data_IF_123093767956
#
_entry.id   IF_123093767956
#
_cell.length_a   1.000
_cell.length_b   1.000
_cell.length_c   1.000
_cell.angle_alpha   90.00
_cell.angle_beta   90.00
_cell.angle_gamma   90.00
#
_symmetry.space_group_name_H-M   'P 1'
#
loop_
_entity.id
_entity.type
_entity.pdbx_description
1 polymer ?
#
# COMPACT_ATOMS: atom_id res chain seq x y z
N UNK A 1 -1.98 -5.06 12.13
CA UNK A 1 -1.32 -5.22 10.78
C UNK A 1 -2.21 -5.70 9.36
N UNK A 2 -2.14 -4.94 8.00
CA UNK A 2 -3.24 -4.70 7.29
C UNK A 2 -2.34 -6.14 6.43
N UNK A 3 -3.74 -7.38 6.13
CA UNK A 3 -3.53 -8.31 5.10
C UNK A 3 -4.33 -8.01 3.69
N UNK A 4 -3.41 -8.46 2.88
CA UNK A 4 -3.73 -8.36 1.47
C UNK A 4 -4.47 -9.55 1.18
N UNK A 5 -5.67 -9.70 0.72
CA UNK A 5 -6.48 -10.78 0.17
C UNK A 5 -7.13 -10.76 -1.44
N UNK A 6 -6.46 -11.39 -2.15
CA UNK A 6 -6.46 -11.13 -3.61
C UNK A 6 -8.61 -11.89 -3.24
N UNK A 7 -9.19 -11.59 -3.93
CA UNK A 7 -10.48 -11.43 -3.99
C UNK A 7 -11.35 -12.59 -4.42
N UNK A 8 -10.43 -13.36 -5.28
CA UNK A 8 -10.53 -14.91 -5.96
C UNK A 8 -10.16 -15.88 -5.04
N UNK A 9 -9.76 -15.09 -3.73
CA UNK A 9 -9.36 -16.31 -2.82
C UNK A 9 -9.69 -15.97 -1.36
N UNK A 10 -10.68 -15.29 -1.31
CA UNK A 10 -11.73 -15.00 0.00
C UNK A 10 -12.27 -16.47 0.68
N UNK A 11 -12.61 -17.87 0.04
CA UNK A 11 -12.97 -18.54 -0.03
C UNK A 11 -12.02 -19.59 1.26
N UNK A 12 -10.32 -19.36 0.79
CA UNK A 12 -9.79 -20.14 1.20
C UNK A 12 -9.44 -19.35 2.19
N UNK A 13 -9.14 -18.10 2.22
CA UNK A 13 -8.69 -17.50 3.70
C UNK A 13 -10.23 -17.33 4.78
N UNK A 14 -11.15 -17.36 4.56
CA UNK A 14 -12.47 -18.09 5.12
C UNK A 14 -11.99 -19.32 6.26
N UNK A 15 -11.95 -20.55 5.25
CA UNK A 15 -11.28 -21.50 5.79
C UNK A 15 -10.66 -21.65 6.90
N UNK A 16 -9.07 -20.83 6.74
CA UNK A 16 -8.16 -20.61 7.38
C UNK A 16 -8.39 -19.61 8.56
N UNK A 17 -9.14 -18.59 7.92
CA UNK A 17 -9.59 -18.01 9.58
C UNK A 17 -10.39 -18.76 10.78
N UNK A 18 -11.08 -19.46 10.35
CA UNK A 18 -12.21 -20.04 11.20
C UNK A 18 -11.18 -21.17 11.74
N UNK A 19 -10.01 -21.55 11.87
CA UNK A 19 -9.01 -22.27 12.71
C UNK A 19 -8.12 -20.86 13.64
N UNK A 20 -8.10 -19.69 13.28
CA UNK A 20 -7.78 -18.72 13.78
C UNK A 20 -7.88 -18.78 15.63
N UNK A 21 -7.41 -19.13 16.23
CA UNK A 21 -7.58 -18.42 18.29
C UNK A 21 -7.25 -17.19 18.32
N UNK A 22 -8.07 -16.69 19.35
CA UNK A 22 -7.65 -15.69 20.49
C UNK A 22 -7.76 -14.12 19.21
N UNK A 23 -9.06 -14.14 17.95
CA UNK A 23 -9.25 -13.31 17.41
C UNK A 23 -10.57 -13.30 17.19
N UNK A 24 -11.34 -12.06 17.49
CA UNK A 24 -12.91 -11.97 17.16
C UNK A 24 -13.09 -10.49 16.18
N UNK A 25 -13.94 -10.95 15.34
CA UNK A 25 -14.43 -10.02 14.34
C UNK A 25 -14.62 -8.65 15.41
N UNK A 26 -14.26 -7.88 14.69
CA UNK A 26 -14.69 -6.03 15.09
C UNK A 26 -16.30 -5.99 15.23
N UNK A 27 -17.06 -5.29 15.39
CA UNK A 27 -18.22 -4.75 15.83
C UNK A 27 -18.50 -3.62 14.98
N UNK A 28 -17.39 -2.84 14.85
CA UNK A 28 -16.94 -1.66 14.15
C UNK A 28 -16.63 -1.58 12.35
N UNK A 29 -15.59 -2.49 12.57
CA UNK A 29 -14.70 -2.35 11.22
C UNK A 29 -15.13 -4.04 11.03
N UNK A 30 -16.23 -5.03 10.17
CA UNK A 30 -16.04 -6.15 10.11
C UNK A 30 -14.85 -6.96 9.05
N UNK A 31 -14.60 -6.05 8.46
CA UNK A 31 -13.19 -6.67 7.98
C UNK A 31 -11.67 -6.66 8.93
N UNK A 32 -11.62 -5.99 10.15
CA UNK A 32 -10.84 -6.09 11.13
C UNK A 32 -11.47 -7.37 12.26
N UNK A 33 -10.44 -7.89 12.96
CA UNK A 33 -10.17 -9.11 14.00
C UNK A 33 -8.93 -8.94 14.78
N UNK A 34 -9.72 -8.01 15.82
CA UNK A 34 -9.28 -7.77 17.23
C UNK A 34 -8.77 -8.85 18.25
N UNK A 35 -7.80 -8.59 18.43
CA UNK A 35 -7.50 -9.94 19.66
C UNK A 35 -7.86 -9.53 20.96
N UNK A 36 -8.17 -11.31 21.24
CA UNK A 36 -8.56 -11.30 22.61
C UNK A 36 -8.01 -11.56 24.34
N UNK A 37 -6.33 -11.34 23.52
CA UNK A 37 -5.53 -11.59 24.27
C UNK A 37 -4.41 -10.78 24.04
N UNK A 38 -3.26 -10.27 25.26
CA UNK A 38 -2.33 -9.04 24.72
C UNK A 38 -1.35 -9.68 24.67
N UNK A 39 -0.96 -10.80 23.78
CA UNK A 39 -0.01 -11.64 23.01
C UNK A 39 -0.61 -11.64 21.87
N UNK A 40 -1.61 -11.00 21.39
CA UNK A 40 -1.92 -10.93 19.29
C UNK A 40 -1.90 -9.36 19.00
N UNK A 41 -1.67 -9.47 17.54
CA UNK A 41 -2.17 -7.99 17.20
C UNK A 41 -3.29 -8.15 16.38
N UNK A 42 -3.99 -6.82 16.01
CA UNK A 42 -5.03 -7.15 15.33
C UNK A 42 -4.57 -6.67 14.33
N UNK A 43 -5.67 -7.85 13.46
CA UNK A 43 -5.65 -8.14 11.47
C UNK A 43 -6.57 -6.97 11.19
N UNK A 44 -6.46 -6.83 10.29
CA UNK A 44 -7.26 -5.94 9.15
C UNK A 44 -6.91 -6.43 7.71
N UNK A 45 -8.34 -7.28 7.08
CA UNK A 45 -8.36 -7.62 5.71
C UNK A 45 -8.23 -6.70 5.05
N UNK A 46 -7.99 -6.61 3.92
CA UNK A 46 -8.11 -5.83 2.50
C UNK A 46 -7.73 -6.35 1.33
N UNK A 47 -9.26 -6.15 0.64
CA UNK A 47 -9.43 -6.96 -0.45
C UNK A 47 -8.11 -6.22 -1.67
N UNK A 48 -7.59 -7.34 -2.20
CA UNK A 48 -6.46 -7.32 -3.55
C UNK A 48 -7.12 -7.32 -5.09
N UNK A 49 -7.43 -6.92 -5.84
CA UNK A 49 -8.64 -6.72 -7.31
C UNK A 49 -7.42 -6.33 -8.27
N UNK A 50 -6.83 -7.13 -9.11
CA UNK A 50 -5.89 -7.05 -10.51
C UNK A 50 -6.39 -6.11 -11.23
N UNK A 51 -7.67 -6.60 -11.40
CA UNK A 51 -9.31 -6.21 -12.42
C UNK A 51 -9.02 -4.88 -12.29
N UNK A 52 -8.88 -4.34 -11.34
CA UNK A 52 -9.50 -2.44 -11.60
C UNK A 52 -8.36 -2.32 -11.96
N UNK A 53 -9.05 -0.94 -12.42
CA UNK A 53 -8.03 0.04 -13.61
C UNK A 53 -7.95 1.74 -12.69
N UNK A 54 -8.74 1.90 -12.43
CA UNK A 54 -8.68 3.33 -12.20
C UNK A 54 -8.75 3.19 -10.21
N UNK A 55 -7.58 4.03 -10.17
CA UNK A 55 -7.31 4.72 -8.83
C UNK A 55 -8.06 4.83 -7.34
N UNK A 56 -8.94 5.58 -8.20
CA UNK A 56 -10.60 6.18 -7.33
C UNK A 56 -11.40 5.06 -7.26
N UNK A 57 -11.03 4.06 -8.39
CA UNK A 57 -12.27 3.11 -7.43
C UNK A 57 -12.04 2.41 -6.11
N UNK A 58 -13.32 2.06 -5.59
CA UNK A 58 -13.44 1.59 -4.20
C UNK A 58 -14.47 0.97 -4.01
N UNK A 59 -14.70 -0.05 -3.54
CA UNK A 59 -15.96 -1.05 -3.49
C UNK A 59 -15.89 -2.15 -1.99
N UNK A 60 -16.86 -2.71 -1.58
CA UNK A 60 -17.44 -3.49 -0.88
C UNK A 60 -17.45 -4.95 -1.50
N UNK A 61 -16.39 -5.70 -1.36
CA UNK A 61 -16.89 -7.25 -1.83
C UNK A 61 -17.59 -7.81 -0.28
N UNK A 62 -18.96 -7.67 -0.68
CA UNK A 62 -20.09 -8.08 0.46
C UNK A 62 -19.28 -9.82 0.50
N UNK A 63 -19.86 -9.75 1.55
CA UNK A 63 -19.47 -11.12 2.63
C UNK A 63 -19.71 -11.13 3.92
N UNK A 64 -20.84 -12.69 3.90
CA UNK A 64 -21.46 -11.99 5.47
C UNK A 64 -20.37 -12.96 6.88
N UNK A 65 -19.59 -13.28 6.55
CA UNK A 65 -18.71 -13.66 7.58
C UNK A 65 -17.55 -13.05 7.82
N UNK A 66 -16.69 -12.67 6.27
CA UNK A 66 -15.33 -11.79 6.31
C UNK A 66 -15.31 -10.54 4.81
N UNK A 67 -16.47 -9.64 4.82
CA UNK A 67 -16.65 -8.22 3.87
C UNK A 67 -15.11 -7.79 3.64
N UNK A 68 -15.08 -7.72 2.83
CA UNK A 68 -13.57 -6.29 2.13
C UNK A 68 -13.79 -5.18 1.69
N UNK A 69 -12.83 -4.56 1.78
CA UNK A 69 -12.60 -3.01 1.90
C UNK A 69 -11.69 -3.44 0.78
N UNK A 70 -12.64 -3.07 -1.35
CA UNK A 70 -11.35 -2.69 -2.39
C UNK A 70 -11.25 -1.78 -2.10
N UNK A 71 -9.84 -1.37 -2.42
CA UNK A 71 -9.40 -0.14 -3.01
C UNK A 71 -8.39 -0.34 -4.27
N UNK A 72 -8.83 0.83 -5.20
CA UNK A 72 -8.05 0.31 -6.89
C UNK A 72 -6.58 0.31 -6.34
N UNK A 73 -5.64 1.53 -5.51
CA UNK A 73 -4.02 1.58 -5.42
C UNK A 73 -3.56 0.17 -5.36
N UNK A 74 -4.71 -0.78 -4.20
CA UNK A 74 -4.36 -1.77 -3.52
C UNK A 74 -4.15 -2.98 -5.04
N UNK A 75 -4.91 -3.15 -5.89
CA UNK A 75 -4.97 -3.91 -6.85
C UNK A 75 -3.54 -3.81 -7.60
N UNK A 76 -2.33 -3.15 -7.47
CA UNK A 76 -1.07 -2.89 -8.13
C UNK A 76 -0.07 -3.85 -7.33
N UNK A 77 -0.26 -3.98 -5.99
CA UNK A 77 0.45 -4.59 -5.05
C UNK A 77 1.49 -6.20 -5.68
N UNK A 78 2.06 -6.56 -5.80
CA UNK A 78 2.86 -8.03 -6.24
C UNK A 78 3.38 -8.69 -5.38
N UNK A 79 3.68 -9.25 -4.79
CA UNK A 79 4.32 -10.34 -3.88
C UNK A 79 5.77 -9.87 -4.36
N UNK A 80 6.60 -9.27 -3.36
CA UNK A 80 8.24 -9.30 -3.47
C UNK A 80 8.99 -9.74 -2.79
N UNK A 81 9.80 -9.49 -1.97
CA UNK A 81 10.54 -9.99 -0.96
C UNK A 81 10.30 -10.97 0.49
N UNK A 82 9.86 -12.17 0.63
CA UNK A 82 9.83 -12.61 1.27
C UNK A 82 10.77 -12.24 3.21
N UNK A 83 10.29 -12.03 4.42
CA UNK A 83 10.89 -11.87 5.35
C UNK A 83 10.19 -13.04 5.62
N UNK A 84 11.15 -13.23 7.46
CA UNK A 84 11.22 -14.10 8.07
C UNK A 84 10.22 -13.25 9.40
N UNK A 85 9.42 -13.55 10.18
CA UNK A 85 8.76 -13.18 11.26
C UNK A 85 8.40 -14.72 12.12
N UNK A 86 9.43 -14.70 13.15
CA UNK A 86 9.00 -15.95 14.47
C UNK A 86 8.58 -16.82 13.78
N UNK A 87 9.95 -17.18 12.72
CA UNK A 87 9.69 -19.09 11.61
C UNK A 87 8.82 -18.69 10.91
N UNK A 88 7.77 -17.85 10.48
CA UNK A 88 6.53 -17.25 9.35
C UNK A 88 7.15 -17.01 8.62
N UNK A 89 6.82 -17.23 7.20
CA UNK A 89 7.53 -16.92 5.92
C UNK A 89 6.18 -15.56 5.69
N UNK A 90 6.46 -14.28 5.27
CA UNK A 90 5.69 -13.44 5.14
C UNK A 90 5.99 -13.02 3.37
N UNK A 91 5.67 -13.17 2.45
CA UNK A 91 5.67 -11.97 1.47
C UNK A 91 5.44 -10.71 1.82
N UNK A 92 6.46 -9.41 1.65
CA UNK A 92 5.81 -8.18 1.40
C UNK A 92 5.75 -7.77 0.00
N UNK A 93 4.65 -6.63 0.14
CA UNK A 93 4.74 -5.78 -1.68
C UNK A 93 6.12 -5.41 -1.76
N UNK A 94 6.19 -5.32 -3.29
CA UNK A 94 7.09 -5.12 -4.13
C UNK A 94 7.02 -3.56 -3.92
N UNK A 95 8.31 -2.96 -2.77
CA UNK A 95 8.92 -1.45 -2.92
C UNK A 95 7.99 -0.66 -3.93
N UNK A 96 8.27 -0.93 -4.98
CA UNK A 96 7.84 0.08 -6.47
C UNK A 96 6.25 0.29 -6.00
N UNK A 97 5.74 -1.12 -5.98
CA UNK A 97 4.17 -1.05 -5.75
C UNK A 97 3.69 -0.60 -5.00
N UNK A 98 4.08 -0.92 -3.27
CA UNK A 98 3.99 -0.07 -2.57
C UNK A 98 3.54 1.42 -2.45
N UNK A 99 5.32 1.73 -3.20
CA UNK A 99 5.21 3.61 -3.32
C UNK A 99 4.48 3.74 -3.91
N UNK A 100 3.68 3.43 -5.42
CA UNK A 100 2.69 3.90 -6.16
C UNK A 100 1.60 3.61 -5.30
N UNK A 101 1.55 3.05 -4.84
CA UNK A 101 0.13 2.93 -4.36
C UNK A 101 0.02 3.96 -3.22
N UNK A 102 1.07 3.93 -2.13
CA UNK A 102 1.20 5.46 -1.40
C UNK A 102 0.85 6.57 -1.80
N UNK A 103 1.47 7.18 -3.26
CA UNK A 103 1.41 8.14 -4.15
C UNK A 103 0.09 8.75 -4.77
N UNK A 104 -0.74 7.28 -4.60
CA UNK A 104 -2.05 6.97 -5.55
C UNK A 104 -3.05 7.37 -4.47
N UNK A 105 -2.74 7.05 -3.40
CA UNK A 105 -4.39 6.93 -2.36
C UNK A 105 -4.55 8.58 -1.88
N UNK A 106 -5.68 8.88 -2.10
CA UNK A 106 -6.12 9.97 -2.09
C UNK A 106 -5.80 10.33 -0.65
N UNK A 107 -5.64 11.44 -0.04
CA UNK A 107 -5.09 11.89 0.92
C UNK A 107 -5.83 13.66 0.98
N UNK A 108 -6.57 14.00 2.14
CA UNK A 108 -6.68 15.22 2.43
C UNK A 108 -6.71 15.46 4.33
N UNK A 109 -5.35 15.96 4.59
CA UNK A 109 -4.98 16.19 6.05
C UNK A 109 -3.65 15.89 6.73
N UNK A 110 -3.36 15.71 7.45
CA UNK A 110 -1.85 15.37 8.17
C UNK A 110 -1.83 13.56 8.69
N UNK A 111 -3.16 12.86 8.23
CA UNK A 111 -2.43 11.60 7.74
C UNK A 111 -1.97 11.36 6.72
N UNK A 112 -2.48 12.65 5.64
CA UNK A 112 -2.20 12.65 4.20
C UNK A 112 -0.86 12.72 4.21
N UNK A 113 0.28 13.70 4.34
CA UNK A 113 1.45 14.32 4.88
C UNK A 113 1.99 13.44 5.47
N UNK A 114 1.77 12.51 6.71
CA UNK A 114 2.53 11.61 7.42
C UNK A 114 2.76 10.52 6.27
N UNK A 115 1.55 10.40 5.52
CA UNK A 115 1.79 8.77 4.59
C UNK A 115 2.89 9.16 3.20
N UNK A 116 2.99 10.17 3.20
CA UNK A 116 4.00 10.80 1.81
C UNK A 116 5.04 10.77 2.33
N UNK A 117 6.10 11.43 4.23
CA UNK A 117 6.72 11.23 4.68
C UNK A 117 7.29 9.99 4.75
N UNK A 118 6.13 8.54 4.60
CA UNK A 118 6.75 7.06 4.76
C UNK A 118 7.14 6.70 3.46
N UNK A 119 6.67 7.34 2.15
CA UNK A 119 7.23 7.07 0.73
C UNK A 119 8.56 7.67 0.68
N UNK A 120 8.72 9.30 1.65
CA UNK A 120 10.37 9.37 1.60
C UNK A 120 11.43 8.17 2.63
N UNK A 121 10.56 7.94 3.23
CA UNK A 121 11.66 7.05 4.14
C UNK A 121 12.31 5.62 2.96
N UNK A 122 10.99 5.18 2.16
CA UNK A 122 11.17 4.39 1.99
C UNK A 122 12.19 4.35 0.29
N UNK A 123 11.64 5.66 -0.03
CA UNK A 123 12.67 6.10 -1.10
C UNK A 123 14.25 6.34 -0.46
N UNK A 124 14.32 7.06 0.71
CA UNK A 124 16.01 6.55 1.11
C UNK A 124 16.30 5.42 0.87
N UNK A 125 15.74 4.21 1.05
CA UNK A 125 16.33 2.88 0.94
C UNK A 125 16.01 1.98 -0.12
N UNK A 126 15.02 2.75 -1.09
CA UNK A 126 15.05 2.21 -2.77
C UNK A 126 16.13 2.18 -3.28
N UNK A 127 16.43 1.03 -4.21
CA UNK A 127 18.02 0.48 -5.45
C UNK A 127 17.58 1.43 -6.45
N UNK A 128 18.63 1.23 -6.77
CA UNK A 128 18.60 1.83 -8.79
C UNK A 128 17.33 0.63 -9.48
N UNK A 129 16.79 -0.46 -9.07
CA UNK A 129 16.00 -1.01 -9.42
C UNK A 129 15.08 -1.21 -9.08
N UNK A 130 14.80 -0.64 -7.94
CA UNK A 130 13.19 0.29 -7.44
C UNK A 130 12.69 1.14 -7.88
N UNK A 131 13.82 1.89 -8.54
CA UNK A 131 13.68 3.31 -9.30
C UNK A 131 13.11 2.97 -10.56
N UNK A 132 13.75 1.91 -11.55
CA UNK A 132 13.19 1.40 -12.80
C UNK A 132 12.05 0.61 -12.67
N UNK A 133 12.06 -0.12 -11.20
CA UNK A 133 10.55 -0.90 -11.40
C UNK A 133 9.37 0.13 -11.22
N UNK A 134 9.63 1.47 -10.20
CA UNK A 134 8.20 2.26 -10.14
C UNK A 134 8.27 3.34 -11.30
N UNK A 135 9.17 3.47 -12.61
CA UNK A 135 8.59 3.94 -13.81
C UNK A 135 7.63 3.14 -14.20
N UNK A 136 8.45 1.66 -13.94
CA UNK A 136 7.71 0.66 -15.13
C UNK A 136 5.96 0.12 -14.47
N UNK A 137 5.75 0.40 -13.20
CA UNK A 137 4.46 0.50 -12.69
C UNK A 137 4.28 1.67 -13.16
N UNK A 138 4.37 3.03 -13.17
CA UNK A 138 3.85 4.63 -13.56
C UNK A 138 3.71 4.28 -15.41
N UNK A 139 4.28 3.80 -15.99
CA UNK A 139 4.20 3.12 -17.26
C UNK A 139 2.83 2.31 -17.93
N UNK A 140 2.49 1.70 -17.05
CA UNK A 140 1.33 0.57 -17.30
C UNK A 140 -0.10 1.38 -16.44
N UNK A 141 -0.17 2.22 -15.42
CA UNK A 141 -1.32 3.58 -15.05
C UNK A 141 -1.52 4.21 -16.08
N UNK A 142 -3.08 4.56 -15.99
CA UNK A 142 -3.70 5.84 -16.83
C UNK A 142 -2.95 6.99 -16.48
N UNK A 143 -3.37 7.95 -17.68
CA UNK A 143 -2.92 9.40 -17.19
C UNK A 143 -2.77 10.01 -16.35
N UNK A 144 -3.87 9.83 -15.71
CA UNK A 144 -4.62 10.30 -14.26
C UNK A 144 -3.45 9.78 -13.31
N UNK A 145 -3.96 8.73 -13.03
CA UNK A 145 -2.94 7.58 -12.43
C UNK A 145 -1.35 8.76 -12.41
N UNK A 146 -1.09 8.54 -13.50
CA UNK A 146 0.49 9.39 -13.46
C UNK A 146 0.63 10.87 -13.53
N UNK A 147 -0.45 11.52 -13.23
CA UNK A 147 -0.04 12.96 -13.03
C UNK A 147 -0.62 12.52 -11.68
N UNK A 148 -1.43 12.21 -10.48
CA UNK A 148 -1.48 12.06 -8.81
C UNK A 148 -0.02 11.63 -8.69
N UNK A 149 0.92 10.77 -9.41
CA UNK A 149 1.57 10.57 -8.87
C UNK A 149 2.84 11.65 -8.99
N UNK A 150 3.03 11.77 -10.03
CA UNK A 150 3.61 12.99 -10.42
C UNK A 150 3.37 14.29 -9.45
N UNK A 151 2.45 14.76 -9.14
CA UNK A 151 1.50 15.41 -8.46
C UNK A 151 2.29 15.75 -6.50
N UNK A 152 1.99 13.94 -6.42
CA UNK A 152 2.38 13.33 -5.19
C UNK A 152 3.81 13.58 -4.98
N UNK A 153 5.11 13.29 -5.61
CA UNK A 153 5.73 13.68 -5.70
C UNK A 153 6.25 15.24 -5.88
N UNK A 154 6.08 15.88 -6.29
CA UNK A 154 6.09 17.22 -6.17
C UNK A 154 5.42 17.52 -4.74
N UNK A 155 5.13 17.09 -4.19
CA UNK A 155 4.27 18.02 -2.98
C UNK A 155 5.10 17.14 -2.18
N UNK A 156 5.60 15.61 -1.86
CA UNK A 156 6.93 15.10 -0.94
C UNK A 156 8.30 16.37 -1.13
N UNK A 157 8.59 16.83 -2.59
CA UNK A 157 9.93 17.05 -2.68
C UNK A 157 9.91 19.08 -1.74
N UNK A 158 9.00 19.03 -1.36
CA UNK A 158 8.90 20.72 -1.08
C UNK A 158 8.37 20.20 0.10
N UNK A 159 7.98 19.39 0.74
CA UNK A 159 7.97 18.93 2.65
C UNK A 159 9.07 19.32 3.03
N UNK A 160 8.37 19.77 4.60
CA UNK A 160 9.50 19.70 5.29
C UNK A 160 9.89 18.64 6.19
N UNK A 161 10.82 18.60 7.18
CA UNK A 161 11.17 16.72 7.95
C UNK A 161 10.46 16.97 9.30
N UNK A 162 9.53 16.08 9.56
CA UNK A 162 8.93 16.22 11.20
C UNK A 162 9.62 15.34 11.94
N UNK A 163 9.21 15.58 13.10
CA UNK A 163 9.77 15.06 14.28
C UNK A 163 9.21 13.26 14.41
N UNK A 164 10.04 12.65 14.15
CA UNK A 164 9.88 11.03 14.42
C UNK A 164 8.99 10.50 13.45
N UNK A 165 9.64 10.92 11.82
CA UNK A 165 9.02 10.91 10.44
C UNK A 165 10.41 10.79 9.98
N UNK A 166 10.78 10.42 8.53
CA UNK A 166 11.63 10.26 8.03
C UNK A 166 12.13 11.65 6.97
N UNK A 167 12.84 12.28 7.17
CA UNK A 167 13.53 13.52 6.26
C UNK A 167 13.12 13.35 4.55
N UNK A 168 12.53 14.35 4.28
CA UNK A 168 12.33 14.14 3.07
C UNK A 168 13.33 14.93 1.97
N UNK A 169 14.06 15.61 2.61
CA UNK A 169 15.26 16.57 2.01
C UNK A 169 16.69 15.84 1.21
N UNK A 170 16.98 14.64 2.00
CA UNK A 170 17.77 13.87 0.73
C UNK A 170 17.49 13.19 -0.57
N UNK A 171 15.85 13.14 -0.75
CA UNK A 171 15.07 12.26 -1.91
C UNK A 171 15.17 13.41 -3.06
N UNK A 172 15.40 14.70 -2.67
CA UNK A 172 14.99 15.54 -3.77
C UNK A 172 15.45 15.28 -4.99
N UNK A 173 16.61 14.89 -5.19
CA UNK A 173 17.41 14.35 -6.33
C UNK A 173 16.73 13.16 -6.67
N UNK A 174 16.43 11.90 -6.03
CA UNK A 174 15.85 10.93 -6.50
C UNK A 174 13.92 11.34 -6.97
N UNK A 175 13.54 12.19 -6.00
CA UNK A 175 12.25 12.78 -6.74
C UNK A 175 12.18 13.51 -8.20
N UNK A 176 13.27 14.24 -8.02
CA UNK A 176 13.63 14.70 -9.61
C UNK A 176 13.90 13.99 -10.76
N UNK A 177 14.75 12.79 -10.72
CA UNK A 177 15.04 11.47 -11.43
C UNK A 177 13.45 10.88 -12.29
N UNK A 178 12.89 10.75 -10.67
CA UNK A 178 11.52 10.05 -11.43
C UNK A 178 10.45 10.79 -11.66
N UNK A 179 10.28 12.44 -11.70
CA UNK A 179 9.40 12.46 -12.26
C UNK A 179 10.15 13.41 -13.50
N UNK A 180 10.58 13.38 -13.58
CA UNK A 180 11.62 13.64 -15.47
C UNK A 180 11.74 12.67 -16.37
N UNK A 181 11.53 11.00 -15.70
CA UNK A 181 11.37 9.84 -16.40
C UNK A 181 9.54 8.97 -16.40
N UNK A 182 9.24 9.38 -15.49
CA UNK A 182 7.35 9.18 -15.50
C UNK A 182 6.69 10.57 -16.42
N UNK A 183 7.22 11.92 -16.66
CA UNK A 183 6.63 12.77 -17.37
C UNK A 183 7.31 12.73 -18.85
N UNK A 184 8.33 11.88 -19.19
CA UNK A 184 8.68 10.95 -20.71
C UNK A 184 7.83 10.27 -21.10
N UNK A 185 7.16 9.65 -20.14
CA UNK A 185 6.13 8.46 -20.65
C UNK A 185 4.86 9.14 -21.53
N UNK A 186 5.04 8.47 -22.86
CA UNK A 186 3.88 8.76 -23.89
C UNK A 186 2.21 8.59 -23.74
#
# INVERSE_FOLDING_TARGET
VDLGVPVDRLEQVKRRLAQVRGLVRSLEEPSVYVPTSTGLIEANFLGLDPRIRHASETYVLEDPDLPLMVFGPLGLLRPGPVVEVEGLRVPLPRAADLVAEKLLTDRTDEKGARDLLVVAGMLIIATPIDFDEMVGVAAGLPVESRHAICSALTVLSLMEGHAGMPDPAPIRETVRYLLSRIEAIP
#
